data_IF_210410064295
#
_entry.id   IF_210410064295
#
_cell.length_a   1.000
_cell.length_b   1.000
_cell.length_c   1.000
_cell.angle_alpha   90.00
_cell.angle_beta   90.00
_cell.angle_gamma   90.00
#
_symmetry.space_group_name_H-M   'P 1'
#
loop_
_entity.id
_entity.type
_entity.pdbx_description
1 polymer ?
#
# COMPACT_ATOMS: atom_id res chain seq x y z
N UNK A 1 -17.82 5.41 -0.11
CA UNK A 1 -16.91 6.00 -1.07
C UNK A 1 -15.14 5.73 -0.48
N UNK A 2 -14.72 4.78 -1.22
CA UNK A 2 -13.35 4.69 -0.41
C UNK A 2 -12.29 5.60 -0.26
N UNK A 3 -11.54 5.78 -0.08
CA UNK A 3 -10.63 7.11 -0.23
C UNK A 3 -8.75 6.70 -0.80
N UNK A 4 -8.78 6.75 -1.79
CA UNK A 4 -7.49 6.48 -2.80
C UNK A 4 -6.55 7.46 -2.08
N UNK A 5 -5.84 6.77 -1.32
CA UNK A 5 -4.38 7.12 -0.78
C UNK A 5 -3.72 7.79 -1.25
N UNK A 6 -2.74 9.37 -1.37
CA UNK A 6 -1.46 9.49 -2.18
C UNK A 6 -0.14 8.45 -1.83
N UNK A 7 -0.13 7.67 -2.34
CA UNK A 7 0.73 6.51 -2.24
C UNK A 7 1.95 7.18 -1.61
N UNK A 8 2.33 8.26 -2.09
CA UNK A 8 3.91 8.76 -1.74
C UNK A 8 4.06 8.61 0.31
N UNK A 9 3.03 8.55 0.76
CA UNK A 9 3.41 8.26 1.96
C UNK A 9 2.96 6.91 2.21
N UNK A 10 2.26 6.04 1.43
CA UNK A 10 2.30 4.27 1.73
C UNK A 10 3.75 3.82 1.61
N UNK A 11 4.97 4.53 3.01
CA UNK A 11 6.24 4.13 2.88
C UNK A 11 6.71 3.95 4.47
N UNK A 12 7.62 2.82 4.08
CA UNK A 12 8.10 2.87 5.75
C UNK A 12 8.72 3.70 6.36
N UNK A 13 8.91 4.90 6.20
CA UNK A 13 9.49 6.49 6.96
C UNK A 13 8.32 6.89 7.45
N UNK A 14 6.73 6.37 7.27
CA UNK A 14 5.71 6.54 7.82
C UNK A 14 4.94 5.67 8.52
N UNK A 15 5.61 4.19 7.67
CA UNK A 15 5.39 3.35 9.05
C UNK A 15 5.58 3.13 10.30
N UNK A 16 4.91 3.40 11.27
CA UNK A 16 5.36 3.10 12.72
C UNK A 16 4.29 1.72 13.86
N UNK A 17 5.12 1.42 14.46
CA UNK A 17 4.38 0.15 15.33
C UNK A 17 4.38 0.80 16.65
N UNK A 18 2.45 0.56 17.05
CA UNK A 18 2.46 1.60 18.85
C UNK A 18 2.84 0.57 19.96
N UNK A 19 2.76 0.81 20.78
CA UNK A 19 3.13 -0.41 22.27
C UNK A 19 2.57 -1.91 21.88
N UNK A 20 1.69 -1.88 21.40
CA UNK A 20 0.51 -3.42 21.09
C UNK A 20 0.75 -3.84 19.95
N UNK A 21 1.98 -3.27 19.37
CA UNK A 21 2.56 -4.15 18.08
C UNK A 21 1.79 -3.58 17.05
N UNK A 22 0.70 -2.36 17.01
CA UNK A 22 -0.46 -2.34 15.75
C UNK A 22 0.32 -1.37 15.00
N UNK A 23 0.42 -2.22 13.73
CA UNK A 23 1.01 -1.11 12.42
C UNK A 23 -0.14 0.54 12.15
N UNK A 24 0.43 1.71 12.61
CA UNK A 24 -0.49 2.66 12.14
C UNK A 24 0.69 3.50 10.74
N UNK A 25 0.11 4.12 10.20
CA UNK A 25 0.37 4.98 9.38
C UNK A 25 0.36 6.45 9.82
N UNK A 26 1.26 7.05 9.65
CA UNK A 26 1.30 9.08 9.86
C UNK A 26 0.54 9.55 8.76
N UNK A 27 -0.41 9.55 9.10
CA UNK A 27 -1.25 11.17 7.72
C UNK A 27 -1.44 12.30 8.53
N UNK A 28 -0.31 13.24 7.43
CA UNK A 28 0.14 14.64 7.22
C UNK A 28 -1.47 15.19 6.73
N UNK A 29 -2.12 15.96 7.46
CA UNK A 29 -3.69 16.77 6.91
C UNK A 29 -3.26 17.35 5.91
N UNK A 30 -2.26 17.64 5.08
CA UNK A 30 -2.38 18.19 3.42
C UNK A 30 -3.00 17.09 2.71
N UNK A 31 -3.43 15.70 3.14
CA UNK A 31 -3.73 14.68 2.53
C UNK A 31 -5.31 14.87 1.77
N UNK A 32 -5.90 14.90 2.78
CA UNK A 32 -7.33 15.21 3.04
C UNK A 32 -7.68 16.08 2.73
N UNK A 33 -7.57 17.74 2.53
CA UNK A 33 -7.68 18.69 1.38
C UNK A 33 -7.00 18.46 0.52
N UNK A 34 -5.96 18.43 0.06
CA UNK A 34 -5.54 18.15 -1.67
C UNK A 34 -6.55 16.98 -2.00
N UNK A 35 -6.91 15.96 -1.24
CA UNK A 35 -7.98 14.81 -2.40
C UNK A 35 -8.80 15.77 -2.49
N UNK A 36 -9.38 16.71 -0.96
CA UNK A 36 -10.56 17.36 -1.62
C UNK A 36 -10.29 18.76 -2.66
N UNK A 37 -9.47 18.86 -3.02
CA UNK A 37 -9.30 20.17 -3.51
C UNK A 37 -8.95 19.73 -5.11
N UNK A 38 -8.15 18.44 -5.33
CA UNK A 38 -8.20 18.06 -6.70
C UNK A 38 -9.55 17.75 -7.06
N UNK A 39 -10.87 17.17 -6.08
CA UNK A 39 -11.92 16.31 -7.02
C UNK A 39 -12.36 17.96 -6.71
N UNK A 40 -12.11 19.22 -6.61
CA UNK A 40 -13.15 20.26 -6.79
C UNK A 40 -12.46 21.04 -7.60
N UNK A 41 -11.43 21.53 -8.20
CA UNK A 41 -10.15 22.22 -8.87
C UNK A 41 -9.96 21.14 -10.16
N UNK A 42 -9.90 19.88 -10.01
CA UNK A 42 -9.60 19.58 -11.53
C UNK A 42 -8.74 19.41 -12.50
N UNK A 43 -7.63 20.05 -12.26
CA UNK A 43 -6.83 20.88 -13.67
C UNK A 43 -5.14 20.95 -12.93
N UNK A 44 -5.05 21.22 -11.82
CA UNK A 44 -3.88 22.16 -11.45
C UNK A 44 -2.32 20.81 -11.41
N UNK A 45 -2.46 19.78 -11.23
CA UNK A 45 -1.29 18.88 -10.93
C UNK A 45 -1.72 17.74 -11.22
N UNK A 46 -1.67 17.21 -12.07
CA UNK A 46 -1.19 15.78 -13.06
C UNK A 46 -0.71 14.84 -12.12
N UNK A 47 0.30 15.12 -12.05
CA UNK A 47 1.33 14.27 -11.33
C UNK A 47 0.44 13.86 -9.47
N UNK A 48 0.00 14.71 -9.29
CA UNK A 48 -0.89 14.26 -7.60
C UNK A 48 -1.94 13.47 -7.99
N UNK A 49 -2.51 13.38 -9.17
CA UNK A 49 -3.95 13.08 -9.35
C UNK A 49 -3.37 11.32 -9.86
N UNK A 50 -2.20 11.40 -10.80
CA UNK A 50 -1.87 10.03 -10.77
C UNK A 50 -1.47 9.57 -9.30
N UNK A 51 -0.99 9.99 -8.44
CA UNK A 51 -0.50 9.07 -7.15
C UNK A 51 -1.61 8.98 -6.30
N UNK A 52 -2.89 9.62 -6.64
CA UNK A 52 -3.86 9.38 -5.53
C UNK A 52 -5.09 8.33 -6.32
N UNK A 53 -4.77 7.28 -7.04
CA UNK A 53 -5.54 6.35 -6.74
C UNK A 53 -5.58 4.83 -6.25
N UNK A 54 -6.59 4.31 -6.65
CA UNK A 54 -6.21 3.07 -5.94
C UNK A 54 -5.19 2.04 -6.20
N UNK A 55 -5.15 2.27 -7.44
CA UNK A 55 -4.01 1.64 -8.30
C UNK A 55 -2.13 1.96 -7.97
N UNK A 56 -2.44 2.83 -7.63
CA UNK A 56 -1.34 3.66 -7.31
C UNK A 56 -0.70 3.03 -5.52
N UNK A 57 -1.58 3.50 -4.80
CA UNK A 57 -2.31 2.90 -3.38
C UNK A 57 -1.87 1.20 -3.34
N UNK A 58 -2.08 0.16 -4.54
CA UNK A 58 -2.26 -1.28 -4.52
C UNK A 58 -0.27 -1.14 -4.77
N UNK A 59 0.30 -0.41 -5.56
CA UNK A 59 1.59 -0.85 -6.08
C UNK A 59 2.35 -0.26 -4.62
N UNK A 60 2.15 1.11 -4.16
CA UNK A 60 2.81 1.30 -3.28
C UNK A 60 2.78 0.71 -1.47
N UNK A 61 1.24 -0.54 -1.43
CA UNK A 61 1.33 -1.48 -0.71
C UNK A 61 2.51 -2.43 -0.82
N UNK A 62 2.34 -2.89 -2.30
CA UNK A 62 3.43 -4.13 -2.59
C UNK A 62 4.98 -3.50 -2.32
N UNK A 63 5.11 -2.27 -2.53
CA UNK A 63 6.68 -1.95 -1.96
C UNK A 63 6.45 -2.37 -0.75
N UNK A 64 5.94 -1.03 -0.18
CA UNK A 64 6.14 -1.62 1.54
C UNK A 64 6.35 -2.35 2.16
N UNK A 65 5.15 -3.65 1.33
CA UNK A 65 5.14 -4.79 1.75
C UNK A 65 6.36 -5.94 1.22
N UNK A 66 7.06 -5.28 0.18
CA UNK A 66 8.55 -6.08 0.05
C UNK A 66 9.21 -5.61 1.09
N UNK A 67 9.88 -4.33 1.40
CA UNK A 67 10.60 -3.90 2.05
C UNK A 67 10.24 -4.50 3.48
N UNK A 68 8.95 -4.73 4.10
CA UNK A 68 8.77 -4.83 5.40
C UNK A 68 9.47 -6.67 5.53
N UNK A 69 8.95 -7.34 4.80
CA UNK A 69 9.17 -9.00 3.84
C UNK A 69 10.46 -9.30 4.15
N UNK A 70 11.48 -8.04 3.29
CA UNK A 70 12.64 -8.93 2.48
C UNK A 70 14.12 -7.76 2.78
N UNK A 71 13.42 -6.83 2.92
CA UNK A 71 15.19 -5.89 3.72
C UNK A 71 15.13 -5.29 4.88
N UNK A 72 13.99 -6.53 5.67
CA UNK A 72 14.77 -6.44 7.31
C UNK A 72 16.20 -7.36 7.38
N UNK A 73 16.69 -7.25 8.18
CA UNK A 73 17.40 -7.65 9.03
C UNK A 73 17.53 -9.28 9.54
N UNK A 74 18.00 -10.40 9.02
CA UNK A 74 18.39 -11.80 9.44
C UNK A 74 17.57 -12.47 9.83
N UNK A 75 16.45 -12.67 10.20
CA UNK A 75 15.25 -13.35 10.31
C UNK A 75 15.10 -13.80 8.97
N UNK A 76 15.22 -15.30 8.58
CA UNK A 76 14.44 -15.99 7.40
C UNK A 76 13.55 -16.39 7.69
N UNK A 77 11.88 -15.63 6.83
CA UNK A 77 10.91 -15.90 6.86
C UNK A 77 10.56 -16.96 6.80
N UNK A 78 9.56 -18.01 7.45
CA UNK A 78 8.99 -18.99 6.42
C UNK A 78 8.65 -19.80 5.09
N UNK A 79 9.59 -20.33 4.72
CA UNK A 79 9.58 -20.66 3.31
C UNK A 79 7.99 -20.31 2.73
N UNK A 80 7.17 -20.27 3.53
CA UNK A 80 5.48 -20.67 3.01
C UNK A 80 5.21 -19.17 3.00
N UNK A 81 5.24 -18.31 3.66
CA UNK A 81 5.08 -17.24 4.12
C UNK A 81 5.84 -15.99 2.52
N UNK A 82 6.97 -16.56 2.76
CA UNK A 82 7.84 -15.80 1.89
C UNK A 82 6.77 -16.19 0.16
N UNK A 83 6.98 -17.34 -0.33
CA UNK A 83 5.96 -17.55 -1.11
C UNK A 83 4.89 -16.76 -1.41
N UNK A 84 3.82 -17.04 -0.32
CA UNK A 84 2.55 -16.33 -0.14
C UNK A 84 2.87 -14.78 -0.47
N UNK A 85 3.95 -14.16 0.28
CA UNK A 85 4.18 -12.88 0.36
C UNK A 85 4.29 -12.54 -1.08
N UNK A 86 5.19 -13.12 -1.70
CA UNK A 86 5.91 -13.04 -3.21
C UNK A 86 5.00 -13.15 -4.61
N UNK A 87 3.95 -13.81 -4.31
CA UNK A 87 3.05 -14.07 -5.16
C UNK A 87 1.78 -12.54 -5.05
N UNK A 88 1.84 -12.50 -4.02
CA UNK A 88 1.02 -11.46 -3.64
C UNK A 88 1.57 -9.85 -4.31
N UNK A 89 2.84 -9.79 -3.99
CA UNK A 89 3.51 -8.49 -4.28
C UNK A 89 3.25 -8.56 -5.90
N UNK A 90 3.70 -9.97 -6.60
CA UNK A 90 3.61 -9.76 -8.03
C UNK A 90 2.52 -9.51 -9.00
N UNK A 91 1.72 -9.53 -7.83
CA UNK A 91 0.12 -9.46 -8.73
C UNK A 91 0.04 -8.19 -8.28
N UNK A 92 -0.30 -7.42 -7.12
CA UNK A 92 0.17 -6.26 -6.66
C UNK A 92 0.46 -5.17 -7.86
N UNK A 93 1.81 -5.20 -8.52
CA UNK A 93 2.59 -4.80 -9.55
C UNK A 93 2.55 -4.93 -10.47
N UNK A 94 1.38 -5.92 -11.02
CA UNK A 94 1.23 -6.37 -12.33
C UNK A 94 1.09 -5.30 -13.00
N UNK A 95 2.05 -4.79 -14.27
CA UNK A 95 1.22 -3.71 -15.23
C UNK A 95 0.04 -3.90 -15.79
N UNK A 96 -0.64 -4.70 -16.09
CA UNK A 96 -2.19 -4.61 -15.78
C UNK A 96 -3.00 -4.51 -15.21
N UNK A 97 -4.02 -2.96 -14.81
CA UNK A 97 -4.51 -2.77 -14.53
C UNK A 97 -5.52 -3.71 -13.39
N UNK A 98 -6.22 -4.15 -14.14
CA UNK A 98 -7.40 -5.10 -14.31
C UNK A 98 -6.87 -6.09 -14.05
N UNK A 99 -5.60 -6.36 -13.75
CA UNK A 99 -5.13 -7.91 -12.94
C UNK A 99 -4.62 -7.70 -11.86
N UNK A 100 -4.39 -6.56 -11.20
CA UNK A 100 -4.16 -5.80 -10.01
C UNK A 100 -5.08 -6.08 -8.89
N UNK A 101 -5.08 -6.43 -8.02
CA UNK A 101 -6.11 -7.37 -6.88
C UNK A 101 -6.56 -5.36 -6.28
N UNK A 102 -7.76 -5.29 -5.71
CA UNK A 102 -8.41 -4.54 -5.04
C UNK A 102 -7.67 -4.36 -3.35
N UNK A 103 -7.61 -3.25 -2.83
CA UNK A 103 -7.48 -3.46 -1.39
C UNK A 103 -8.33 -4.34 -0.76
N UNK A 104 -9.43 -4.68 -0.85
CA UNK A 104 -10.07 -6.03 0.21
C UNK A 104 -9.73 -7.07 -0.39
N UNK A 105 -9.39 -6.87 -1.66
CA UNK A 105 -9.04 -8.82 -2.36
C UNK A 105 -7.68 -9.01 -1.29
N UNK A 106 -6.45 -8.01 -1.32
CA UNK A 106 -5.56 -8.03 -0.85
C UNK A 106 -5.30 -8.29 0.88
N UNK A 107 -6.86 -7.75 1.23
CA UNK A 107 -6.91 -8.27 2.81
C UNK A 107 -7.18 -9.20 3.03
N UNK A 108 -8.15 -9.36 2.32
CA UNK A 108 -8.64 -10.66 2.42
C UNK A 108 -7.94 -12.41 2.20
N UNK A 109 -7.13 -12.12 1.26
CA UNK A 109 -6.21 -13.26 0.80
C UNK A 109 -5.20 -12.87 2.00
N UNK A 110 -4.70 -12.18 2.73
CA UNK A 110 -3.77 -12.07 3.92
C UNK A 110 -3.82 -12.75 5.09
N UNK A 111 -5.64 -12.40 5.54
CA UNK A 111 -6.19 -12.72 6.51
C UNK A 111 -6.50 -14.75 6.16
N UNK A 112 -6.45 -14.89 5.15
CA UNK A 112 -6.60 -16.67 5.36
C UNK A 112 -4.75 -17.16 5.46
N UNK A 113 -4.05 -16.58 5.22
CA UNK A 113 -2.62 -16.89 5.35
C UNK A 113 -2.25 -17.96 6.83
N UNK A 114 -2.58 -18.89 6.77
CA UNK A 114 -2.33 -19.90 8.11
C UNK A 114 -1.31 -19.76 8.13
N UNK A 115 -0.15 -18.47 9.35
CA UNK A 115 0.75 -18.31 9.80
C UNK A 115 1.37 -19.22 10.92
#
# INVERSE_FOLDING_TARGET
MDIALFSDCIKSKYFFLNSNLRAKFEFIGLFAWWSREALIYGHENEYLFTECTYESNISAFADLFHSVCFDGRNEKPSNRLVKYARQLIKRCRAKNLKSRPTMKEVVTEMETWNL
#
